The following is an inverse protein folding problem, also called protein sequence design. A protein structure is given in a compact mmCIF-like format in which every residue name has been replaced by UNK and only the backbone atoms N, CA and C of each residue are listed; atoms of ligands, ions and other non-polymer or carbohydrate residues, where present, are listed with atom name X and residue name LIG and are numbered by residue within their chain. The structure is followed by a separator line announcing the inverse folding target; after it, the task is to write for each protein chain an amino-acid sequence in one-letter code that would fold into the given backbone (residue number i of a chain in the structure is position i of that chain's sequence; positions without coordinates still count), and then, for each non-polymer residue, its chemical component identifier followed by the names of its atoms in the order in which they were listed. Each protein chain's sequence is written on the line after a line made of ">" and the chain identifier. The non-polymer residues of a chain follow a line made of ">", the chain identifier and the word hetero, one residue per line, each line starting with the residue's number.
data_IF_682829037962
#
_entry.id   IF_682829037962
#
_cell.length_a   1.000
_cell.length_b   1.000
_cell.length_c   1.000
_cell.angle_alpha   90.00
_cell.angle_beta   90.00
_cell.angle_gamma   90.00
#
_symmetry.space_group_name_H-M   'P 1'
#
loop_
_entity.id
_entity.type
_entity.pdbx_description
1 polymer ?
#
# COMPACT_ATOMS: atom_id res chain seq x y z
N UNK A 1 -25.84 29.70 14.79
CA UNK A 1 -25.85 28.97 15.30
C UNK A 1 -24.76 28.08 16.23
N UNK A 2 -24.76 27.71 16.73
CA UNK A 2 -23.43 27.36 18.06
C UNK A 2 -22.63 26.58 17.72
N UNK A 3 -21.62 26.43 17.99
CA UNK A 3 -20.71 26.05 19.15
C UNK A 3 -20.67 24.39 19.11
N UNK A 4 -19.42 23.98 18.88
CA UNK A 4 -18.44 23.13 19.67
C UNK A 4 -17.16 23.06 19.01
N UNK A 5 -16.37 23.23 19.53
CA UNK A 5 -15.13 23.23 18.92
C UNK A 5 -14.36 22.03 20.36
N UNK A 6 -13.39 21.05 19.96
CA UNK A 6 -12.59 20.17 21.35
C UNK A 6 -11.32 19.61 19.92
N UNK A 7 -10.08 19.94 21.10
CA UNK A 7 -8.82 19.69 20.76
C UNK A 7 -8.92 18.34 21.62
N UNK A 8 -7.76 17.71 21.04
CA UNK A 8 -7.12 16.57 21.78
C UNK A 8 -5.71 16.26 21.26
N UNK A 9 -5.20 16.51 21.91
CA UNK A 9 -3.41 16.34 21.97
C UNK A 9 -2.77 15.25 21.29
N UNK A 10 -1.57 14.78 21.10
CA UNK A 10 -0.90 13.58 20.17
C UNK A 10 -0.12 12.49 21.71
N UNK A 11 -0.14 11.51 21.74
CA UNK A 11 0.52 10.70 21.66
C UNK A 11 0.43 9.33 21.34
N UNK A 12 1.42 8.45 20.70
CA UNK A 12 1.29 7.56 19.44
C UNK A 12 1.60 6.19 20.49
N UNK A 13 1.16 5.04 19.95
CA UNK A 13 1.61 3.81 19.97
C UNK A 13 1.54 2.90 18.55
N UNK A 14 1.98 1.68 18.52
CA UNK A 14 1.56 0.88 17.09
C UNK A 14 0.16 -0.19 17.97
N UNK A 15 -0.24 -0.29 16.75
CA UNK A 15 -1.79 -1.09 17.33
C UNK A 15 -2.58 -1.37 16.22
N UNK A 16 -2.41 -2.76 16.16
CA UNK A 16 -2.93 -3.49 15.16
C UNK A 16 -4.30 -3.78 14.99
N UNK A 17 -4.53 -3.66 13.67
CA UNK A 17 -6.30 -3.73 13.57
C UNK A 17 -6.64 -5.96 13.49
N UNK A 18 -7.12 -5.79 15.15
CA UNK A 18 -7.69 -7.25 14.73
C UNK A 18 -9.37 -7.19 13.80
N UNK A 19 -9.55 -8.32 13.06
CA UNK A 19 -10.87 -8.51 12.51
C UNK A 19 -11.53 -10.06 13.48
N UNK A 20 -13.08 -8.91 14.27
CA UNK A 20 -13.57 -10.03 14.82
C UNK A 20 -14.21 -10.79 13.71
N UNK A 21 -14.78 -11.77 13.89
CA UNK A 21 -15.58 -12.69 13.81
C UNK A 21 -16.17 -13.70 14.48
N UNK A 22 -17.89 -13.59 14.88
CA UNK A 22 -18.51 -14.16 15.90
C UNK A 22 -18.29 -15.59 15.97
N UNK A 23 -18.34 -16.37 17.26
CA UNK A 23 -18.55 -18.26 17.62
C UNK A 23 -20.20 -18.00 17.48
N UNK A 24 -20.53 -19.28 17.63
CA UNK A 24 -21.56 -19.86 17.54
C UNK A 24 -21.82 -20.84 18.37
N UNK A 25 -22.69 -21.08 19.20
CA UNK A 25 -22.60 -22.30 19.98
C UNK A 25 -24.07 -22.61 19.86
N UNK A 26 -24.73 -24.22 20.12
CA UNK A 26 -25.65 -25.22 20.05
C UNK A 26 -25.71 -26.40 20.16
N UNK A 27 -26.39 -26.47 21.16
CA UNK A 27 -26.11 -28.45 21.82
C UNK A 27 -26.44 -29.18 21.37
N UNK A 28 -26.08 -30.94 21.73
CA UNK A 28 -26.70 -31.95 22.20
C UNK A 28 -26.64 -33.62 22.11
N UNK A 29 -27.10 -33.98 22.86
CA UNK A 29 -27.70 -35.41 22.78
C UNK A 29 -26.79 -36.91 22.65
N UNK A 30 -26.50 -37.13 23.58
CA UNK A 30 -26.79 -38.97 23.63
C UNK A 30 -26.65 -39.71 23.22
N UNK A 31 -25.81 -40.59 23.12
CA UNK A 31 -26.55 -42.44 23.50
C UNK A 31 -25.39 -43.25 23.41
N UNK A 32 -24.66 -44.09 24.74
CA UNK A 32 -25.34 -45.01 25.61
C UNK A 32 -24.53 -46.51 24.59
N UNK A 33 -24.19 -47.61 25.72
CA UNK A 33 -23.96 -49.07 25.41
C UNK A 33 -22.64 -49.35 26.91
N UNK A 34 -23.71 -50.31 27.19
CA UNK A 34 -22.90 -50.65 28.68
C UNK A 34 -21.75 -51.69 27.88
N UNK A 35 -20.42 -52.22 29.14
CA UNK A 35 -20.42 -53.49 29.42
C UNK A 35 -19.10 -53.25 30.28
N UNK A 36 -18.30 -53.96 31.46
CA UNK A 36 -19.05 -54.74 32.22
C UNK A 36 -18.53 -54.92 33.65
N UNK A 37 -18.65 -54.98 34.92
CA UNK A 37 -18.50 -55.59 35.68
C UNK A 37 -16.84 -56.55 36.00
N UNK A 38 -16.25 -56.37 37.34
CA UNK A 38 -15.46 -57.65 38.27
C UNK A 38 -14.91 -57.40 39.24
N UNK A 39 -16.05 -57.62 40.37
CA UNK A 39 -15.11 -57.23 41.87
C UNK A 39 -14.57 -58.91 42.46
N UNK A 40 -13.61 -58.43 43.23
CA UNK A 40 -13.03 -59.37 44.13
C UNK A 40 -11.97 -58.94 44.84
N UNK A 41 -12.07 -59.27 46.66
CA UNK A 41 -11.14 -58.97 47.35
C UNK A 41 -10.27 -59.93 47.72
N UNK A 42 -8.97 -59.57 48.73
CA UNK A 42 -9.21 -60.05 49.55
C UNK A 42 -7.83 -59.38 50.65
N UNK A 43 -8.20 -59.03 52.14
CA UNK A 43 -6.96 -58.87 52.67
C UNK A 43 -6.42 -60.13 53.21
N UNK A 44 -4.87 -59.50 53.79
CA UNK A 44 -4.65 -60.02 54.79
C UNK A 44 -3.70 -58.97 56.03
N UNK A 45 -3.79 -59.20 57.12
CA UNK A 45 -2.77 -58.33 57.87
C UNK A 45 -1.60 -59.46 58.89
N UNK A 46 -0.72 -58.83 59.14
CA UNK A 46 0.30 -59.53 60.49
C UNK A 46 1.18 -58.59 60.89
N UNK A 47 1.23 -58.02 61.99
CA UNK A 47 2.54 -57.35 62.51
C UNK A 47 3.77 -58.39 62.73
N UNK A 48 4.94 -57.70 62.94
CA UNK A 48 5.79 -58.19 64.31
C UNK A 48 6.90 -57.02 63.93
N UNK A 49 7.63 -55.99 64.97
CA UNK A 49 8.82 -55.72 65.67
C UNK A 49 9.29 -55.25 65.11
N UNK A 50 10.60 -54.92 65.97
CA UNK A 50 11.46 -53.50 65.36
C UNK A 50 13.23 -54.27 65.33
N UNK A 51 14.08 -53.49 64.17
CA UNK A 51 15.47 -53.54 64.86
C UNK A 51 15.88 -52.13 63.97
N UNK A 52 16.96 -51.82 64.41
CA UNK A 52 17.43 -50.51 63.94
C UNK A 52 19.00 -51.09 63.89
N UNK A 53 19.71 -50.83 63.01
CA UNK A 53 21.41 -50.10 63.01
C UNK A 53 21.67 -49.60 61.11
N UNK A 54 22.58 -49.22 61.08
CA UNK A 54 23.19 -48.44 61.51
C UNK A 54 23.48 -47.14 60.06
N UNK A 55 23.61 -45.65 60.07
CA UNK A 55 23.68 -44.96 59.17
C UNK A 55 25.51 -44.92 58.85
N UNK A 56 25.73 -45.29 57.53
CA UNK A 56 27.22 -44.18 56.92
C UNK A 56 26.71 -43.79 55.72
N UNK A 57 27.50 -43.44 54.13
CA UNK A 57 28.11 -41.87 54.87
C UNK A 57 27.28 -41.31 53.61
N UNK A 58 27.41 -39.66 54.06
CA UNK A 58 26.33 -38.56 53.30
C UNK A 58 28.00 -38.68 51.12
N UNK A 59 27.49 -38.85 50.78
CA UNK A 59 28.31 -39.23 49.82
C UNK A 59 27.67 -37.71 49.04
N UNK A 60 28.96 -36.59 48.61
CA UNK A 60 28.38 -35.21 48.98
C UNK A 60 27.94 -34.98 47.02
N UNK A 61 26.89 -35.24 46.78
CA UNK A 61 26.34 -34.97 45.10
C UNK A 61 26.36 -33.67 44.86
N UNK A 62 26.72 -33.62 43.60
CA UNK A 62 26.88 -31.98 42.85
C UNK A 62 25.75 -31.08 42.99
N UNK A 63 25.69 -30.04 42.87
CA UNK A 63 24.95 -29.26 42.29
C UNK A 63 23.85 -30.21 41.20
N UNK A 64 24.46 -30.11 40.38
CA UNK A 64 23.59 -31.26 38.99
C UNK A 64 22.51 -32.04 39.41
N UNK A 65 23.01 -32.85 40.75
CA UNK A 65 22.24 -33.87 41.07
C UNK A 65 20.56 -33.37 41.69
N UNK A 66 20.27 -32.18 42.06
CA UNK A 66 19.51 -31.73 42.35
C UNK A 66 18.09 -31.09 41.28
N UNK A 67 19.16 -31.33 39.98
CA UNK A 67 18.33 -31.32 39.03
C UNK A 67 17.40 -32.02 38.39
N UNK A 68 15.79 -32.12 38.10
CA UNK A 68 15.25 -33.73 37.89
C UNK A 68 15.79 -34.08 36.63
N UNK A 69 15.62 -35.34 36.50
CA UNK A 69 16.05 -36.02 34.73
C UNK A 69 14.96 -35.43 33.78
N UNK A 70 13.75 -35.00 33.90
CA UNK A 70 12.91 -34.45 33.29
C UNK A 70 13.59 -33.27 32.25
N UNK A 71 14.27 -32.62 33.07
CA UNK A 71 14.84 -31.44 32.00
C UNK A 71 15.85 -31.90 31.39
N UNK A 72 16.50 -33.26 30.99
CA UNK A 72 17.60 -33.01 30.26
C UNK A 72 17.09 -34.28 29.12
N UNK A 73 15.77 -33.99 29.17
CA UNK A 73 15.48 -35.25 28.06
C UNK A 73 14.91 -34.02 26.84
N UNK A 74 15.83 -33.93 26.09
CA UNK A 74 15.55 -32.86 24.85
C UNK A 74 14.93 -33.89 24.15
N UNK A 75 13.58 -33.76 23.67
CA UNK A 75 12.62 -34.42 22.61
C UNK A 75 12.59 -33.86 21.01
N UNK A 76 13.90 -34.59 20.42
CA UNK A 76 14.61 -34.57 19.22
C UNK A 76 14.31 -36.13 18.55
N UNK A 77 13.15 -35.79 17.13
CA UNK A 77 12.94 -37.65 16.54
C UNK A 77 14.61 -37.75 16.41
N UNK A 78 14.81 -39.28 16.68
CA UNK A 78 15.85 -40.17 15.82
C UNK A 78 17.16 -40.38 17.15
N UNK A 79 17.14 -39.44 18.05
CA UNK A 79 17.82 -38.79 19.01
C UNK A 79 17.97 -40.08 19.85
N UNK A 80 16.90 -40.48 20.64
CA UNK A 80 16.79 -41.24 21.29
C UNK A 80 17.28 -42.57 20.87
N UNK A 81 16.70 -42.29 19.62
CA UNK A 81 16.77 -44.33 19.10
C UNK A 81 18.42 -44.66 18.65
N UNK A 82 19.25 -43.39 18.49
CA UNK A 82 20.72 -43.41 18.17
C UNK A 82 21.51 -43.55 19.47
N UNK A 83 21.11 -43.29 20.66
CA UNK A 83 21.23 -43.66 22.02
C UNK A 83 21.32 -44.72 22.51
N UNK A 84 19.77 -45.49 21.59
CA UNK A 84 19.92 -46.73 23.01
C UNK A 84 19.53 -48.02 21.73
N UNK A 85 20.10 -47.72 20.45
CA UNK A 85 20.69 -48.52 19.42
C UNK A 85 22.08 -49.15 20.10
N UNK A 86 22.25 -50.71 20.23
CA UNK A 86 23.43 -51.23 20.71
C UNK A 86 24.02 -51.63 19.56
N UNK A 87 23.34 -52.01 18.37
CA UNK A 87 23.76 -52.34 17.10
C UNK A 87 24.90 -51.57 16.41
N UNK A 88 26.21 -51.87 15.58
CA UNK A 88 26.93 -51.37 15.02
C UNK A 88 26.22 -50.11 13.74
N UNK A 89 25.34 -51.44 13.43
CA UNK A 89 24.41 -51.29 11.77
C UNK A 89 23.39 -50.20 12.30
N UNK A 90 22.74 -50.35 13.51
CA UNK A 90 21.64 -49.37 13.62
C UNK A 90 22.19 -48.06 14.07
N UNK A 91 22.96 -47.98 14.22
CA UNK A 91 23.39 -46.48 15.04
C UNK A 91 24.14 -45.84 14.01
N UNK A 92 24.76 -46.63 12.20
CA UNK A 92 25.09 -46.27 11.31
C UNK A 92 23.74 -45.62 10.83
N UNK A 93 22.58 -46.17 10.69
CA UNK A 93 21.35 -46.34 10.05
C UNK A 93 20.61 -44.91 10.51
N UNK A 94 20.71 -45.07 12.08
CA UNK A 94 19.96 -43.69 12.80
C UNK A 94 21.04 -42.41 12.71
N UNK A 95 22.17 -42.47 12.28
CA UNK A 95 23.57 -40.96 12.01
C UNK A 95 22.88 -40.99 10.50
N UNK A 96 22.80 -41.69 9.69
CA UNK A 96 22.32 -41.01 8.13
C UNK A 96 21.25 -39.98 8.22
N UNK A 97 20.39 -40.98 8.52
CA UNK A 97 18.82 -40.33 9.00
C UNK A 97 18.85 -39.29 9.63
N UNK A 98 19.34 -38.92 10.59
CA UNK A 98 19.89 -37.87 11.37
C UNK A 98 20.50 -36.85 10.37
N UNK A 99 21.46 -37.14 9.70
CA UNK A 99 22.16 -35.95 8.75
C UNK A 99 21.52 -35.80 7.88
N UNK A 100 20.61 -36.26 7.36
CA UNK A 100 20.07 -36.41 6.32
C UNK A 100 18.97 -35.42 6.37
N UNK A 101 18.18 -35.67 7.27
CA UNK A 101 16.90 -34.69 7.96
C UNK A 101 18.17 -33.15 8.66
N UNK A 102 19.20 -33.01 8.67
CA UNK A 102 19.56 -32.00 9.23
C UNK A 102 19.85 -31.24 7.69
N UNK A 103 20.15 -31.69 6.62
CA UNK A 103 21.07 -31.07 5.42
C UNK A 103 19.67 -30.58 5.21
N UNK A 104 18.83 -31.33 4.93
CA UNK A 104 17.53 -30.61 4.62
C UNK A 104 16.63 -29.81 4.77
N UNK A 105 16.74 -29.79 6.22
CA UNK A 105 16.12 -28.93 7.25
C UNK A 105 16.92 -27.54 7.16
N UNK A 106 18.07 -27.50 7.19
CA UNK A 106 19.13 -26.51 6.51
C UNK A 106 18.88 -25.83 5.13
N UNK A 107 18.66 -26.66 4.58
CA UNK A 107 18.63 -26.07 3.37
C UNK A 107 16.98 -25.62 2.79
N UNK A 108 15.82 -25.90 3.51
CA UNK A 108 14.16 -25.54 3.29
C UNK A 108 14.34 -24.45 4.02
N UNK A 109 15.18 -24.14 5.27
CA UNK A 109 15.07 -23.12 6.10
C UNK A 109 15.84 -21.46 5.24
N UNK A 110 17.02 -22.32 5.00
CA UNK A 110 17.83 -21.03 4.28
C UNK A 110 16.76 -20.54 2.72
N UNK A 111 15.90 -21.63 2.35
CA UNK A 111 15.07 -21.16 0.73
C UNK A 111 13.98 -20.04 1.49
N UNK A 112 13.35 -20.51 2.83
CA UNK A 112 12.31 -19.42 3.47
C UNK A 112 12.97 -17.97 3.97
N UNK A 113 14.26 -18.23 4.47
CA UNK A 113 14.98 -16.54 4.62
C UNK A 113 14.58 -16.16 3.37
N UNK A 114 16.06 -16.81 2.34
CA UNK A 114 15.93 -16.33 1.06
C UNK A 114 14.98 -15.51 0.33
N UNK A 115 13.66 -16.41 0.70
CA UNK A 115 12.28 -15.95 0.23
C UNK A 115 11.78 -14.81 0.88
N UNK A 116 11.95 -14.73 2.16
CA UNK A 116 11.88 -13.36 3.03
C UNK A 116 12.29 -12.34 2.61
N UNK A 117 13.71 -11.97 2.26
CA UNK A 117 14.22 -11.04 1.93
C UNK A 117 14.34 -10.53 0.13
N UNK A 118 13.74 -11.86 -0.60
CA UNK A 118 13.88 -11.48 -1.91
C UNK A 118 12.44 -11.38 -2.42
N UNK A 119 11.89 -11.79 -2.27
CA UNK A 119 10.12 -11.65 -2.83
C UNK A 119 9.45 -11.16 -2.02
N UNK A 120 9.03 -9.95 -1.34
CA UNK A 120 8.69 -9.46 -0.85
C UNK A 120 7.22 -9.26 -0.77
N UNK A 121 6.51 -8.94 -2.22
CA UNK A 121 5.11 -8.50 -2.59
C UNK A 121 4.68 -9.64 -3.62
N UNK A 122 3.47 -9.53 -3.31
CA UNK A 122 2.42 -10.01 -4.22
C UNK A 122 1.14 -9.19 -4.65
N UNK A 123 0.80 -9.20 -5.77
CA UNK A 123 -0.38 -8.17 -6.31
C UNK A 123 -1.88 -9.27 -6.06
N UNK A 124 -2.72 -9.37 -5.52
CA UNK A 124 -4.24 -9.86 -5.27
C UNK A 124 -4.96 -8.88 -6.59
N UNK A 125 -5.91 -9.61 -6.96
CA UNK A 125 -6.63 -8.87 -8.18
C UNK A 125 -8.07 -9.64 -8.15
N UNK A 126 -8.97 -8.38 -7.60
CA UNK A 126 -10.21 -9.12 -7.34
C UNK A 126 -11.20 -8.36 -8.23
N UNK A 127 -12.34 -8.50 -8.69
CA UNK A 127 -13.70 -7.89 -9.17
C UNK A 127 -15.06 -7.81 -7.90
N UNK A 128 -15.36 -6.91 -7.62
CA UNK A 128 -16.52 -6.69 -6.91
C UNK A 128 -17.94 -5.56 -7.48
N UNK A 129 -18.44 -6.99 -7.70
CA UNK A 129 -19.75 -6.56 -8.33
C UNK A 129 -20.55 -5.61 -7.11
N UNK A 130 -21.15 -4.47 -7.60
CA UNK A 130 -22.18 -3.39 -6.61
C UNK A 130 -23.60 -3.25 -6.95
N UNK A 131 -24.39 -2.60 -6.25
CA UNK A 131 -25.62 -2.42 -6.65
C UNK A 131 -25.38 -1.33 -7.23
N UNK A 132 -24.69 -0.10 -7.07
CA UNK A 132 -25.02 1.44 -7.28
C UNK A 132 -22.77 1.78 -7.18
N UNK A 133 -22.60 2.52 -8.26
CA UNK A 133 -21.09 3.21 -8.18
C UNK A 133 -21.37 4.59 -8.12
N UNK A 134 -20.81 5.65 -7.95
CA UNK A 134 -20.68 6.83 -8.12
C UNK A 134 -19.84 7.55 -9.66
N UNK A 135 -20.96 8.34 -10.45
CA UNK A 135 -20.23 8.60 -11.38
C UNK A 135 -18.89 9.49 -11.26
N UNK A 136 -18.20 9.43 -12.12
CA UNK A 136 -17.08 10.43 -12.10
C UNK A 136 -17.25 11.30 -12.49
N UNK A 137 -16.31 12.75 -12.07
CA UNK A 137 -16.97 13.93 -12.80
C UNK A 137 -15.79 13.65 -14.25
N UNK A 138 -16.87 14.23 -14.95
CA UNK A 138 -16.07 14.53 -16.41
C UNK A 138 -16.20 15.66 -17.36
N UNK A 139 -14.68 16.11 -17.29
CA UNK A 139 -14.40 17.64 -17.48
C UNK A 139 -14.42 17.60 -19.13
N UNK A 140 -14.97 18.45 -19.86
CA UNK A 140 -15.11 18.53 -20.88
C UNK A 140 -14.74 20.22 -21.64
N UNK A 141 -13.65 20.19 -22.54
CA UNK A 141 -13.26 21.03 -23.60
C UNK A 141 -13.27 21.56 -24.66
N UNK A 142 -13.39 22.74 -25.30
CA UNK A 142 -13.06 23.04 -26.85
C UNK A 142 -11.87 23.24 -27.10
N UNK A 143 -11.44 22.72 -28.27
CA UNK A 143 -10.09 22.20 -28.80
C UNK A 143 -9.45 23.50 -28.91
N UNK A 144 -10.41 24.72 -28.90
CA UNK A 144 -9.59 26.19 -29.20
C UNK A 144 -10.37 27.11 -27.98
N UNK A 145 -9.25 27.85 -27.30
CA UNK A 145 -8.88 28.77 -26.32
C UNK A 145 -9.41 30.22 -26.67
N UNK A 146 -9.99 30.56 -27.91
CA UNK A 146 -10.28 31.79 -28.39
C UNK A 146 -11.15 31.39 -29.89
N UNK A 147 -12.16 32.19 -29.71
CA UNK A 147 -13.35 31.97 -31.13
C UNK A 147 -13.22 33.04 -32.01
N UNK A 148 -13.15 32.95 -33.05
CA UNK A 148 -13.30 33.61 -33.97
C UNK A 148 -14.33 35.32 -34.36
N UNK A 149 -15.31 34.54 -33.89
CA UNK A 149 -16.54 36.04 -33.40
C UNK A 149 -15.54 37.13 -32.13
N UNK A 150 -14.93 36.93 -31.52
CA UNK A 150 -13.95 37.70 -30.53
C UNK A 150 -13.12 37.98 -30.80
N UNK A 151 -12.29 37.85 -31.84
CA UNK A 151 -10.97 38.30 -32.27
C UNK A 151 -11.84 39.31 -33.36
N UNK A 152 -12.80 38.66 -34.22
CA UNK A 152 -13.52 39.88 -34.95
C UNK A 152 -13.63 41.17 -34.20
N UNK A 153 -14.09 41.49 -33.02
CA UNK A 153 -14.37 42.34 -31.91
C UNK A 153 -13.12 43.02 -31.58
N UNK A 154 -12.42 42.20 -31.08
CA UNK A 154 -11.15 42.77 -30.42
C UNK A 154 -9.81 42.20 -31.29
N UNK A 155 -9.23 43.00 -32.45
CA UNK A 155 -8.20 42.27 -32.83
C UNK A 155 -6.76 42.25 -32.49
N UNK A 156 -6.62 42.87 -31.21
CA UNK A 156 -5.78 42.80 -30.46
C UNK A 156 -5.82 41.44 -29.61
N UNK A 157 -6.43 40.63 -29.61
CA UNK A 157 -6.33 39.94 -28.74
C UNK A 157 -6.30 38.72 -29.79
N UNK A 158 -5.76 38.77 -30.73
CA UNK A 158 -4.73 37.93 -32.32
C UNK A 158 -3.71 37.72 -31.14
N UNK A 159 -2.68 38.61 -31.39
CA UNK A 159 -1.50 38.80 -31.32
C UNK A 159 -1.20 38.57 -29.08
N UNK A 160 -2.49 38.75 -28.43
CA UNK A 160 -2.38 38.66 -26.86
C UNK A 160 -2.20 37.19 -27.17
N UNK A 161 -3.73 36.53 -27.69
CA UNK A 161 -3.75 34.89 -27.69
C UNK A 161 -2.80 34.29 -28.33
N UNK A 162 -1.84 34.85 -29.20
CA UNK A 162 -1.00 34.06 -29.64
C UNK A 162 0.98 34.22 -29.13
N UNK A 163 0.80 35.04 -28.06
CA UNK A 163 1.99 35.30 -27.15
C UNK A 163 1.60 34.17 -25.78
N UNK A 164 0.21 34.25 -25.45
CA UNK A 164 -0.38 33.72 -24.09
C UNK A 164 -0.33 32.20 -24.79
N UNK A 165 -0.56 31.42 -25.87
CA UNK A 165 -0.39 30.42 -26.65
C UNK A 165 1.35 30.04 -26.30
N UNK A 166 1.97 30.93 -26.27
CA UNK A 166 3.81 30.60 -26.75
C UNK A 166 4.00 30.81 -24.78
N UNK A 167 3.40 31.20 -24.32
CA UNK A 167 4.12 31.54 -23.16
C UNK A 167 3.24 30.43 -21.82
N UNK A 168 2.02 29.93 -21.62
CA UNK A 168 1.47 28.66 -20.94
C UNK A 168 0.41 27.55 -21.87
N UNK A 169 1.25 26.48 -21.79
CA UNK A 169 0.26 25.75 -21.15
C UNK A 169 -0.14 25.21 -19.94
N UNK A 170 -1.15 26.13 -19.89
CA UNK A 170 -1.94 25.98 -18.84
C UNK A 170 -3.91 26.75 -18.84
N UNK A 171 -4.45 25.92 -18.71
CA UNK A 171 -5.76 25.90 -18.22
C UNK A 171 -6.46 27.32 -19.35
N UNK A 172 -7.42 26.88 -20.19
CA UNK A 172 -8.99 27.54 -20.52
C UNK A 172 -9.39 27.23 -19.32
N UNK A 173 -9.72 27.63 -18.26
CA UNK A 173 -11.16 27.07 -17.25
C UNK A 173 -12.63 27.96 -17.86
N UNK A 174 -13.13 26.93 -18.70
CA UNK A 174 -14.23 27.83 -19.02
C UNK A 174 -15.46 27.56 -17.74
N UNK A 175 -15.79 28.49 -17.21
CA UNK A 175 -16.86 28.06 -16.35
C UNK A 175 -18.06 26.90 -16.57
N UNK A 176 -17.61 25.95 -15.95
CA UNK A 176 -18.66 24.62 -16.10
C UNK A 176 -19.74 25.39 -15.19
N UNK A 177 -20.97 25.73 -15.81
CA UNK A 177 -22.05 25.91 -15.46
C UNK A 177 -22.67 24.73 -14.84
N UNK A 178 -23.08 24.89 -13.47
CA UNK A 178 -23.81 23.55 -13.14
C UNK A 178 -24.71 22.49 -13.75
N UNK A 179 -24.70 22.06 -14.98
CA UNK A 179 -25.52 21.33 -15.42
C UNK A 179 -27.13 21.25 -14.80
N UNK A 180 -27.41 20.88 -15.05
CA UNK A 180 -29.43 20.18 -14.58
C UNK A 180 -29.56 19.54 -14.48
N UNK A 181 -29.32 18.14 -13.36
CA UNK A 181 -29.34 16.97 -13.70
C UNK A 181 -30.85 16.71 -13.41
N UNK A 182 -31.13 16.09 -15.12
CA UNK A 182 -32.38 15.34 -14.63
C UNK A 182 -31.86 13.80 -14.68
N UNK A 183 -32.52 13.46 -13.64
CA UNK A 183 -32.40 12.38 -12.73
C UNK A 183 -33.26 11.56 -14.08
N UNK A 184 -32.49 10.60 -15.01
CA UNK A 184 -32.55 9.72 -15.95
C UNK A 184 -32.53 8.44 -14.95
N UNK A 185 -33.46 7.83 -15.38
CA UNK A 185 -33.40 5.99 -15.22
C UNK A 185 -32.10 5.08 -15.53
N UNK A 186 -31.22 5.84 -16.70
CA UNK A 186 -30.64 5.46 -17.27
C UNK A 186 -29.09 5.48 -17.17
N UNK A 187 -28.49 4.31 -17.23
CA UNK A 187 -27.04 4.46 -16.45
C UNK A 187 -26.19 5.35 -17.00
N UNK A 188 -26.02 6.44 -16.64
CA UNK A 188 -24.44 7.55 -17.36
C UNK A 188 -25.26 8.72 -17.85
N UNK A 189 -24.12 9.28 -18.30
CA UNK A 189 -24.39 10.72 -18.72
C UNK A 189 -24.33 10.30 -19.95
N UNK A 190 -25.40 11.41 -20.96
CA UNK A 190 -25.84 12.01 -22.23
C UNK A 190 -25.78 12.87 -22.43
N UNK A 191 -24.84 13.47 -23.44
CA UNK A 191 -24.67 14.93 -24.13
C UNK A 191 -24.96 15.09 -25.56
N UNK A 192 -25.54 16.29 -25.65
CA UNK A 192 -25.59 16.75 -27.38
C UNK A 192 -25.09 17.52 -26.90
N UNK A 193 -23.99 18.13 -27.53
CA UNK A 193 -23.33 19.41 -28.03
C UNK A 193 -22.52 20.05 -28.88
N UNK A 194 -22.66 21.31 -29.55
CA UNK A 194 -22.42 21.71 -30.66
C UNK A 194 -20.95 22.31 -30.20
N UNK A 195 -19.79 21.54 -30.98
CA UNK A 195 -18.33 22.04 -30.85
C UNK A 195 -18.15 22.99 -31.69
N UNK A 196 -19.08 23.88 -32.29
CA UNK A 196 -18.65 25.41 -32.70
C UNK A 196 -17.53 25.91 -33.61
N UNK A 197 -18.12 24.60 -34.47
CA UNK A 197 -16.97 24.25 -35.91
C UNK A 197 -16.99 25.62 -36.67
N UNK A 198 -17.79 26.06 -36.55
CA UNK A 198 -18.16 27.57 -37.91
C UNK A 198 -17.72 28.67 -36.90
N UNK A 199 -17.15 29.10 -35.92
CA UNK A 199 -16.33 29.59 -34.86
C UNK A 199 -15.19 29.60 -34.45
N UNK A 200 -14.41 28.56 -35.55
CA UNK A 200 -12.91 28.30 -34.89
C UNK A 200 -12.35 29.47 -35.55
N UNK A 201 -11.08 29.68 -35.25
CA UNK A 201 -10.23 30.78 -35.90
C UNK A 201 -9.60 30.25 -36.88
N UNK A 202 -9.53 31.82 -37.35
CA UNK A 202 -9.03 31.21 -39.42
C UNK A 202 -7.34 31.60 -39.72
N UNK A 203 -6.71 32.40 -38.13
CA UNK A 203 -5.07 32.26 -38.19
C UNK A 203 -4.79 31.52 -37.78
N UNK A 204 -3.56 31.20 -38.61
CA UNK A 204 -2.56 29.71 -38.82
C UNK A 204 -2.60 28.99 -37.42
N UNK A 205 -1.84 30.25 -36.43
CA UNK A 205 -1.26 30.20 -35.27
C UNK A 205 -2.40 29.55 -33.99
N UNK A 206 -3.38 30.50 -34.02
CA UNK A 206 -4.58 29.88 -33.08
C UNK A 206 -5.75 28.89 -34.11
N UNK A 207 -5.74 28.19 -34.96
CA UNK A 207 -6.51 27.30 -35.49
C UNK A 207 -6.11 25.84 -34.67
N UNK A 208 -7.56 25.43 -34.24
CA UNK A 208 -6.85 23.86 -33.53
C UNK A 208 -6.30 23.08 -35.04
N UNK A 209 -5.86 21.88 -34.18
CA UNK A 209 -5.46 20.55 -35.48
C UNK A 209 -6.39 19.60 -35.16
N UNK A 210 -7.52 19.19 -34.46
CA UNK A 210 -8.48 18.83 -34.15
C UNK A 210 -9.99 19.15 -33.94
N UNK A 211 -10.76 18.83 -34.83
CA UNK A 211 -12.26 19.18 -34.95
C UNK A 211 -13.34 18.32 -33.28
N UNK A 212 -14.26 19.07 -32.96
CA UNK A 212 -15.23 18.43 -31.71
C UNK A 212 -14.84 18.56 -30.60
N UNK A 213 -14.87 18.05 -29.54
CA UNK A 213 -14.32 18.29 -27.71
C UNK A 213 -13.22 17.52 -27.50
N UNK A 214 -12.64 18.03 -26.54
CA UNK A 214 -11.92 16.96 -25.39
C UNK A 214 -12.12 16.83 -24.22
N UNK A 215 -12.46 15.84 -24.02
CA UNK A 215 -13.20 14.55 -23.08
C UNK A 215 -11.88 14.02 -21.81
N UNK A 216 -11.76 14.58 -20.60
CA UNK A 216 -11.37 13.90 -19.23
C UNK A 216 -12.07 13.26 -18.23
N UNK A 217 -11.75 12.23 -18.04
CA UNK A 217 -12.38 11.76 -17.02
C UNK A 217 -11.68 11.72 -15.60
N UNK A 218 -12.44 11.60 -14.68
CA UNK A 218 -11.29 11.97 -13.02
C UNK A 218 -12.16 11.35 -11.97
N UNK A 219 -11.64 10.80 -10.53
CA UNK A 219 -12.49 10.51 -9.82
C UNK A 219 -12.66 11.76 -8.90
N UNK A 220 -12.26 12.44 -8.99
CA UNK A 220 -11.98 13.57 -7.97
C UNK A 220 -11.25 14.92 -9.64
N UNK A 221 -12.03 16.20 -9.67
CA UNK A 221 -11.66 17.03 -10.28
C UNK A 221 -10.07 17.32 -9.82
N UNK A 222 -9.07 17.42 -10.89
CA UNK A 222 -7.71 17.63 -10.80
C UNK A 222 -7.62 18.24 -12.04
N UNK A 223 -7.33 19.77 -12.12
CA UNK A 223 -6.64 20.53 -13.61
C UNK A 223 -5.40 20.44 -14.51
N UNK A 224 -4.66 19.39 -13.31
CA UNK A 224 -3.31 18.49 -14.35
C UNK A 224 -3.42 17.31 -14.87
N UNK A 225 -4.79 16.81 -14.55
CA UNK A 225 -4.38 15.59 -15.36
C UNK A 225 -4.64 15.58 -16.96
N UNK A 226 -3.11 14.45 -17.28
CA UNK A 226 -2.92 14.85 -18.88
C UNK A 226 -3.96 13.66 -19.34
N UNK A 227 -5.22 12.89 -19.19
CA UNK A 227 -5.34 11.63 -19.57
C UNK A 227 -6.79 12.20 -20.51
N UNK A 228 -6.16 13.46 -21.34
CA UNK A 228 -7.81 13.24 -22.27
C UNK A 228 -7.88 12.33 -23.54
N UNK A 229 -9.27 12.63 -24.05
CA UNK A 229 -9.58 11.44 -24.88
C UNK A 229 -10.26 12.59 -26.43
N UNK A 230 -9.89 12.73 -27.25
CA UNK A 230 -10.20 13.38 -28.36
C UNK A 230 -11.72 12.84 -29.12
N UNK A 231 -13.07 13.51 -29.01
CA UNK A 231 -14.30 13.24 -29.44
C UNK A 231 -14.36 14.22 -30.37
N UNK A 232 -14.52 13.21 -31.89
CA UNK A 232 -14.94 14.18 -33.23
C UNK A 232 -16.57 14.56 -33.17
N UNK A 233 -16.84 15.29 -33.91
CA UNK A 233 -17.67 16.02 -33.98
C UNK A 233 -18.50 15.16 -35.43
N UNK A 234 -19.88 15.10 -35.58
CA UNK A 234 -20.79 14.60 -36.54
C UNK A 234 -20.78 13.39 -36.31
N UNK A 235 -20.39 12.17 -35.15
CA UNK A 235 -20.19 11.28 -34.53
C UNK A 235 -21.58 11.19 -33.20
N UNK A 236 -21.76 10.03 -32.98
CA UNK A 236 -22.34 9.21 -31.98
C UNK A 236 -20.88 8.78 -31.36
N UNK A 237 -20.53 8.95 -30.26
CA UNK A 237 -19.40 8.50 -29.32
C UNK A 237 -19.84 7.69 -28.27
N UNK A 238 -19.37 6.55 -27.86
CA UNK A 238 -20.29 5.77 -26.89
C UNK A 238 -18.76 5.84 -26.08
N UNK A 239 -18.29 6.33 -24.70
CA UNK A 239 -17.35 6.11 -23.44
C UNK A 239 -17.82 4.79 -22.60
N UNK A 240 -17.44 3.43 -22.79
CA UNK A 240 -17.78 2.13 -21.91
C UNK A 240 -16.37 2.41 -20.84
N UNK A 241 -17.27 3.17 -19.10
CA UNK A 241 -15.97 2.91 -18.25
C UNK A 241 -16.01 1.26 -17.70
N UNK A 242 -14.52 1.50 -17.39
CA UNK A 242 -14.25 0.37 -16.09
C UNK A 242 -13.81 0.91 -15.22
N UNK A 243 -13.93 0.62 -14.12
CA UNK A 243 -13.72 1.23 -12.88
C UNK A 243 -12.43 -0.15 -12.14
N UNK A 244 -11.60 1.04 -11.63
CA UNK A 244 -10.35 0.33 -10.99
C UNK A 244 -9.97 0.93 -9.46
N UNK A 245 -9.54 0.22 -8.73
CA UNK A 245 -9.02 0.58 -7.81
C UNK A 245 -7.51 -0.06 -7.40
N UNK A 246 -6.46 0.92 -6.88
CA UNK A 246 -5.08 0.73 -6.75
C UNK A 246 -4.95 0.75 -5.55
N UNK A 247 -4.35 -0.17 -4.52
CA UNK A 247 -3.77 -0.06 -3.38
C UNK A 247 -2.76 -0.28 -3.72
N UNK A 248 -1.18 0.35 -3.19
CA UNK A 248 0.12 -0.30 -3.68
C UNK A 248 0.66 -0.25 -1.94
N UNK A 249 1.62 -0.84 -1.41
CA UNK A 249 2.34 -0.88 -0.72
C UNK A 249 3.52 0.32 -0.60
N UNK A 250 3.61 0.86 0.25
CA UNK A 250 4.77 1.92 0.09
C UNK A 250 6.40 1.37 1.14
N UNK A 251 7.23 1.08 -0.27
CA UNK A 251 8.38 0.31 -0.10
C UNK A 251 9.36 0.98 -0.26
N UNK A 252 10.15 1.77 0.69
CA UNK A 252 11.09 3.31 0.75
C UNK A 252 12.45 2.59 0.82
N UNK A 253 12.88 1.52 0.61
CA UNK A 253 13.97 -0.01 0.54
C UNK A 253 14.09 -0.96 0.03
N UNK A 254 15.58 -2.01 -0.20
CA UNK A 254 15.40 -2.92 -0.99
C UNK A 254 15.26 -2.94 -1.94
N UNK A 255 15.66 -3.71 -2.98
CA UNK A 255 15.96 -4.43 -4.42
C UNK A 255 14.86 -4.08 -5.15
N UNK A 256 13.64 -4.15 -4.41
CA UNK A 256 12.00 -3.91 -4.88
C UNK A 256 11.29 -2.21 -4.51
N UNK A 257 12.81 -1.24 -4.04
CA UNK A 257 11.89 -0.29 -3.65
C UNK A 257 11.25 0.35 -4.61
N UNK A 258 9.89 1.05 -3.95
CA UNK A 258 8.78 1.17 -4.71
C UNK A 258 7.77 2.19 -3.96
N UNK A 259 8.45 3.40 -3.23
CA UNK A 259 7.39 4.51 -2.54
C UNK A 259 6.33 4.83 -3.33
N UNK A 260 5.36 5.28 -2.63
CA UNK A 260 3.95 5.49 -2.77
C UNK A 260 3.93 6.88 -1.71
N UNK A 261 3.35 8.06 -1.78
CA UNK A 261 2.72 8.86 -1.18
C UNK A 261 1.66 8.30 -0.41
N UNK A 262 1.18 8.37 1.09
CA UNK A 262 -0.09 7.72 1.71
C UNK A 262 -0.82 9.16 1.73
N UNK A 263 -1.97 8.93 1.92
CA UNK A 263 -3.29 9.75 2.17
C UNK A 263 -2.78 10.93 2.75
N UNK A 264 -2.11 10.94 4.46
CA UNK A 264 -1.91 11.63 5.44
C UNK A 264 -0.68 12.16 4.88
N UNK A 265 0.37 11.80 4.58
CA UNK A 265 1.31 12.84 3.27
C UNK A 265 1.36 13.83 2.66
N UNK A 266 0.07 13.43 1.60
CA UNK A 266 -0.15 14.54 1.20
C UNK A 266 -0.51 16.16 1.01
N UNK A 267 0.74 16.49 1.50
CA UNK A 267 0.73 17.70 1.92
C UNK A 267 1.79 19.19 1.62
N UNK A 268 0.34 19.31 0.10
CA UNK A 268 1.03 20.22 -0.87
C UNK A 268 1.10 21.82 -0.12
N UNK A 269 2.28 22.37 -0.92
CA UNK A 269 2.61 23.72 0.00
C UNK A 269 1.70 24.86 -0.58
N UNK A 270 1.31 24.93 -1.95
CA UNK A 270 0.71 25.48 -2.24
C UNK A 270 -1.06 25.71 -2.41
N UNK A 271 -1.18 24.37 -3.00
CA UNK A 271 -2.37 23.90 -3.54
C UNK A 271 -3.29 23.36 -2.57
N UNK A 272 -4.51 23.13 -2.73
CA UNK A 272 -5.65 22.71 -2.07
C UNK A 272 -6.14 21.69 -3.06
N UNK A 273 -5.90 20.34 -3.30
CA UNK A 273 -6.14 19.84 -4.58
C UNK A 273 -5.82 18.19 -3.84
N UNK A 274 -6.66 17.28 -4.26
CA UNK A 274 -6.27 15.90 -4.04
C UNK A 274 -5.08 15.41 -4.96
N UNK A 275 -3.98 15.01 -4.20
CA UNK A 275 -2.86 14.48 -4.88
C UNK A 275 -2.87 13.81 -6.48
N UNK A 276 -2.00 13.86 -7.13
CA UNK A 276 -1.32 13.68 -8.10
C UNK A 276 0.08 13.82 -8.49
N UNK A 277 0.89 12.81 -8.95
CA UNK A 277 2.35 13.34 -9.64
C UNK A 277 1.95 14.49 -10.23
N UNK A 278 1.77 14.95 -11.18
CA UNK A 278 1.57 16.21 -11.79
C UNK A 278 1.20 17.39 -11.19
N UNK A 279 -0.13 17.26 -10.20
CA UNK A 279 -0.46 18.28 -9.40
C UNK A 279 1.19 18.43 -8.26
N UNK A 280 1.80 17.85 -8.06
CA UNK A 280 2.71 17.50 -6.93
C UNK A 280 3.86 18.14 -7.55
N UNK A 281 4.47 17.91 -8.50
CA UNK A 281 5.48 18.52 -9.65
C UNK A 281 4.98 20.03 -10.04
N UNK A 282 3.63 20.36 -10.32
CA UNK A 282 3.32 21.61 -10.58
C UNK A 282 3.19 22.37 -8.99
N UNK A 283 3.06 21.89 -7.76
CA UNK A 283 3.21 22.77 -6.14
C UNK A 283 4.29 22.65 -6.05
N UNK A 284 5.41 21.99 -6.48
CA UNK A 284 6.89 22.46 -6.62
C UNK A 284 7.23 23.25 -7.16
N UNK A 285 7.13 23.57 -8.55
CA UNK A 285 7.15 24.46 -8.96
C UNK A 285 6.62 25.87 -8.78
N UNK A 286 5.42 26.04 -8.57
CA UNK A 286 4.39 26.70 -7.85
C UNK A 286 5.59 27.58 -6.39
N UNK A 287 5.84 26.42 -5.74
CA UNK A 287 6.57 27.28 -4.20
C UNK A 287 7.85 27.28 -4.69
N UNK A 288 8.78 27.32 -5.71
CA UNK A 288 9.80 28.21 -6.45
C UNK A 288 9.35 29.35 -6.75
N UNK A 289 8.45 29.62 -7.49
CA UNK A 289 8.15 30.30 -7.96
C UNK A 289 7.07 31.67 -7.13
N UNK A 290 6.45 31.14 -6.13
CA UNK A 290 6.26 31.76 -4.82
C UNK A 290 7.79 32.54 -4.02
N UNK A 291 8.65 31.09 -3.85
CA UNK A 291 9.95 31.93 -2.82
C UNK A 291 11.07 32.57 -3.82
N UNK A 292 10.85 32.69 -4.95
CA UNK A 292 11.57 33.70 -5.51
C UNK A 292 10.99 34.62 -6.16
N UNK A 293 9.96 34.84 -6.53
CA UNK A 293 8.93 35.99 -7.82
C UNK A 293 7.72 36.69 -6.73
N UNK A 294 7.46 36.32 -5.22
CA UNK A 294 6.65 36.68 -4.51
C UNK A 294 5.05 35.89 -5.14
N UNK A 295 4.87 35.08 -6.01
CA UNK A 295 3.64 35.26 -7.25
C UNK A 295 2.94 34.07 -7.52
N UNK A 296 2.10 33.73 -7.84
CA UNK A 296 1.39 32.17 -7.93
C UNK A 296 0.88 32.41 -9.67
N UNK A 297 1.19 31.05 -10.18
CA UNK A 297 0.73 31.14 -11.91
C UNK A 297 -0.51 30.60 -12.25
N UNK A 298 -1.29 30.09 -11.10
CA UNK A 298 -2.56 29.57 -11.23
C UNK A 298 -3.20 30.30 -11.16
N UNK A 299 -4.46 29.85 -12.15
CA UNK A 299 -5.32 31.06 -12.82
C UNK A 299 -7.01 31.03 -11.62
N UNK A 300 -6.99 29.83 -10.89
CA UNK A 300 -8.44 29.40 -10.38
C UNK A 300 -8.00 29.45 -9.03
N UNK A 301 -8.08 30.78 -8.18
CA UNK A 301 -8.34 30.60 -6.42
C UNK A 301 -8.22 29.53 -6.04
N UNK A 302 -9.69 28.75 -5.76
CA UNK A 302 -10.67 27.54 -5.62
C UNK A 302 -9.57 26.39 -5.32
N UNK A 303 -8.10 26.23 -6.27
CA UNK A 303 -7.16 25.49 -5.74
C UNK A 303 -5.81 25.41 -5.02
N UNK A 304 -6.12 27.36 -4.44
CA UNK A 304 -4.76 27.22 -3.24
C UNK A 304 -5.33 27.41 -1.99
N UNK A 305 -4.49 26.78 -1.49
CA UNK A 305 -4.67 27.61 0.54
C UNK A 305 -4.97 28.50 0.61
N UNK A 306 -6.00 28.86 1.24
CA UNK A 306 -6.46 30.34 1.65
C UNK A 306 -5.19 30.93 2.07
N UNK A 307 -4.81 30.55 3.14
CA UNK A 307 -3.59 31.20 3.77
C UNK A 307 -2.26 31.86 2.78
N UNK A 308 -2.25 30.88 1.54
CA UNK A 308 -1.35 31.46 0.80
C UNK A 308 -2.10 32.47 -0.26
N UNK A 309 -3.38 32.10 -0.17
CA UNK A 309 -3.94 33.87 -1.49
C UNK A 309 -3.82 34.51 -0.75
N UNK A 310 -4.05 34.91 0.96
CA UNK A 310 -3.91 36.12 1.89
C UNK A 310 -2.45 36.67 1.83
N UNK A 311 -2.12 35.78 1.17
CA UNK A 311 -0.35 36.21 1.44
C UNK A 311 0.57 36.64 0.14
N UNK A 312 -0.29 36.55 -0.96
CA UNK A 312 0.56 36.76 -2.46
C UNK A 312 -0.99 36.83 -3.32
N UNK A 313 -0.38 37.29 -4.54
CA UNK A 313 -0.86 37.61 -5.95
C UNK A 313 -0.69 36.69 -6.84
N UNK A 314 -1.63 36.88 -8.22
CA UNK A 314 -1.13 35.98 -9.48
C UNK A 314 -0.65 36.88 -9.98
N UNK A 315 0.61 36.01 -10.45
CA UNK A 315 1.94 36.92 -11.07
C UNK A 315 1.13 37.56 -12.92
N UNK A 316 1.53 38.56 -12.83
CA UNK A 316 1.37 39.09 -14.28
C UNK A 316 1.94 39.30 -14.97
N UNK A 317 1.90 39.50 -16.28
CA UNK A 317 2.80 38.66 -17.61
C UNK A 317 4.04 39.51 -17.75
N UNK A 318 4.51 40.69 -16.93
CA UNK A 318 5.35 41.85 -16.60
C UNK A 318 6.35 40.77 -15.87
N UNK A 319 6.36 40.08 -14.32
CA UNK A 319 6.24 38.81 -13.62
C UNK A 319 6.89 37.91 -14.19
N UNK A 320 6.16 36.92 -14.93
CA UNK A 320 5.93 35.85 -15.69
C UNK A 320 7.35 36.20 -16.45
N UNK A 321 7.84 37.25 -17.15
CA UNK A 321 8.84 37.65 -18.14
C UNK A 321 9.91 37.83 -17.24
N UNK A 322 9.30 38.84 -16.27
CA UNK A 322 11.17 39.79 -15.67
C UNK A 322 11.40 38.92 -14.27
N UNK A 323 10.93 38.16 -14.10
CA UNK A 323 11.44 36.82 -12.86
C UNK A 323 11.02 35.51 -12.86
N UNK A 324 9.83 35.32 -13.17
CA UNK A 324 9.66 33.93 -13.28
C UNK A 324 10.02 32.94 -14.72
N UNK A 325 10.36 33.79 -15.53
CA UNK A 325 11.44 32.78 -16.63
C UNK A 325 13.03 32.94 -16.21
N UNK A 326 13.57 33.97 -16.26
CA UNK A 326 14.86 34.36 -15.83
C UNK A 326 14.73 33.82 -14.70
N UNK A 327 14.69 33.37 -13.46
CA UNK A 327 14.73 33.39 -12.52
C UNK A 327 14.13 31.83 -11.24
N UNK A 328 13.21 31.12 -12.48
CA UNK A 328 12.69 29.83 -12.42
C UNK A 328 13.13 28.95 -12.95
N UNK A 329 12.47 29.20 -14.51
CA UNK A 329 12.56 28.62 -15.53
C UNK A 329 14.21 28.30 -16.05
N UNK A 330 15.08 29.05 -16.37
CA UNK A 330 16.09 29.57 -16.77
C UNK A 330 16.99 29.54 -15.77
N UNK A 331 16.90 29.44 -14.23
CA UNK A 331 18.17 29.59 -13.08
C UNK A 331 18.35 27.95 -12.74
N UNK A 332 19.23 27.88 -13.06
CA UNK A 332 20.11 26.47 -12.56
C UNK A 332 19.78 25.80 -11.39
N UNK A 333 20.19 26.81 -10.12
CA UNK A 333 19.48 26.35 -8.90
C UNK A 333 18.32 26.73 -8.96
N UNK A 334 17.25 27.10 -9.48
CA UNK A 334 15.72 26.86 -9.73
C UNK A 334 15.21 25.49 -9.37
N UNK A 335 15.83 25.25 -10.77
CA UNK A 335 15.56 23.87 -11.93
C UNK A 335 16.22 22.54 -11.04
N UNK A 336 17.30 22.89 -10.43
CA UNK A 336 17.74 21.96 -9.55
C UNK A 336 16.70 21.48 -7.95
N UNK A 337 16.37 22.88 -7.41
CA UNK A 337 15.55 22.63 -6.53
C UNK A 337 13.88 22.21 -6.74
N UNK A 338 13.72 22.85 -7.78
CA UNK A 338 12.28 22.10 -8.54
C UNK A 338 12.54 20.60 -8.90
N UNK A 339 13.83 20.03 -9.10
CA UNK A 339 14.22 18.86 -9.67
C UNK A 339 14.04 17.80 -8.31
N UNK A 340 14.65 18.15 -7.60
CA UNK A 340 14.40 17.66 -6.26
C UNK A 340 13.22 17.34 -5.30
N UNK A 341 12.49 18.30 -5.96
CA UNK A 341 11.10 17.94 -4.93
C UNK A 341 10.39 17.34 -5.88
N UNK A 342 10.26 17.26 -7.04
CA UNK A 342 9.63 16.56 -8.52
C UNK A 342 10.00 15.01 -8.50
N UNK A 343 11.62 14.53 -7.74
CA UNK A 343 11.73 13.68 -7.59
C UNK A 343 11.13 12.77 -6.75
N UNK A 344 10.64 13.27 -5.70
CA UNK A 344 9.69 13.06 -4.66
C UNK A 344 8.49 12.77 -4.30
N UNK A 345 8.13 13.58 -5.88
CA UNK A 345 6.36 12.83 -5.99
C UNK A 345 5.93 11.89 -6.89
N UNK A 346 5.86 10.80 -5.79
CA UNK A 346 5.90 9.60 -6.44
C UNK A 346 4.19 9.01 -6.63
N UNK A 347 3.54 8.64 -6.99
CA UNK A 347 1.85 7.79 -6.81
C UNK A 347 1.54 7.45 -5.59
N UNK A 348 0.24 8.26 -5.89
CA UNK A 348 -0.70 8.12 -4.44
C UNK A 348 -0.39 6.43 -4.47
N UNK A 349 -0.61 5.82 -3.07
CA UNK A 349 -0.88 4.48 -2.69
C UNK A 349 -1.75 4.04 -2.68
N UNK A 350 -3.25 5.01 -2.54
CA UNK A 350 -4.43 4.15 -2.87
C UNK A 350 -5.05 5.69 -3.83
N UNK A 351 -5.45 5.09 -5.02
CA UNK A 351 -6.24 5.95 -5.85
C UNK A 351 -7.48 4.95 -7.36
N UNK A 352 -8.40 5.74 -7.57
CA UNK A 352 -8.83 5.34 -8.31
C UNK A 352 -8.51 5.60 -9.74
N UNK A 353 -9.02 4.69 -10.72
CA UNK A 353 -8.81 4.81 -12.27
C UNK A 353 -10.12 4.21 -12.62
N UNK A 354 -9.70 4.84 -14.21
CA UNK A 354 -11.19 4.16 -15.61
C UNK A 354 -10.49 4.24 -16.23
N UNK A 355 -10.61 2.75 -16.86
CA UNK A 355 -10.51 2.49 -18.60
C UNK A 355 -12.03 2.69 -18.79
N UNK A 356 -11.29 3.43 -19.99
CA UNK A 356 -12.17 3.68 -21.00
C UNK A 356 -11.69 3.06 -22.43
N UNK A 357 -13.32 2.85 -22.98
CA UNK A 357 -13.86 2.24 -24.39
C UNK A 357 -14.22 3.16 -25.42
N UNK A 358 -13.88 3.01 -26.58
CA UNK A 358 -14.82 4.13 -26.83
C UNK A 358 -15.19 3.53 -28.21
N UNK A 359 -16.56 3.57 -29.00
CA UNK A 359 -17.52 3.33 -29.84
C UNK A 359 -17.49 4.13 -30.76
N UNK A 360 -17.49 4.70 -32.07
CA UNK A 360 -17.80 5.50 -32.40
C UNK A 360 -19.01 5.28 -34.17
N UNK A 361 -19.76 5.96 -33.75
CA UNK A 361 -20.97 6.12 -35.18
C UNK A 361 -20.92 7.10 -35.74
N UNK A 362 -21.21 6.95 -37.11
CA UNK A 362 -22.15 8.22 -37.65
C UNK A 362 -23.14 9.13 -37.00
N UNK A 363 -23.76 9.97 -37.05
CA UNK A 363 -25.01 10.69 -36.91
C UNK A 363 -25.90 10.29 -37.92
N UNK A 364 -27.41 9.84 -37.56
CA UNK A 364 -28.60 9.94 -38.94
C UNK A 364 -28.61 11.45 -38.59
N UNK A 365 -28.17 12.36 -39.93
CA UNK A 365 -28.29 13.40 -40.17
C UNK A 365 -30.30 14.14 -40.28
N UNK A 366 -31.07 13.35 -40.37
CA UNK A 366 -32.59 13.42 -40.65
C UNK A 366 -33.02 13.90 -39.19
N UNK A 367 -32.75 12.98 -38.30
CA UNK A 367 -33.33 13.35 -36.66
C UNK A 367 -32.24 14.29 -36.00
N UNK A 368 -31.61 15.36 -36.84
CA UNK A 368 -31.19 16.46 -36.40
C UNK A 368 -31.45 17.13 -37.23
N UNK A 369 -32.21 17.18 -38.38
CA UNK A 369 -32.45 18.43 -39.21
C UNK A 369 -33.23 19.68 -38.50
N UNK A 370 -33.93 19.36 -37.75
CA UNK A 370 -34.60 20.75 -36.36
C UNK A 370 -33.44 21.52 -36.06
N UNK A 371 -32.20 21.01 -36.00
CA UNK A 371 -31.14 22.27 -34.96
C UNK A 371 -30.65 23.42 -36.52
N UNK A 372 -31.08 22.67 -37.81
CA UNK A 372 -30.59 23.91 -38.97
C UNK A 372 -31.13 25.50 -38.50
N UNK A 373 -32.59 25.05 -38.07
CA UNK A 373 -33.44 26.53 -37.78
C UNK A 373 -32.57 27.39 -36.79
N UNK A 374 -31.76 26.82 -35.99
CA UNK A 374 -30.29 27.44 -35.29
C UNK A 374 -29.12 27.92 -35.42
N UNK A 375 -29.33 27.56 -37.15
CA UNK A 375 -27.19 27.66 -37.55
C UNK A 375 -26.82 26.56 -37.28
N UNK A 376 -27.24 25.62 -36.77
CA UNK A 376 -26.02 24.37 -36.36
C UNK A 376 -26.19 23.13 -37.63
N UNK A 377 -25.08 22.77 -37.90
CA UNK A 377 -24.92 22.08 -39.04
C UNK A 377 -25.26 20.39 -37.84
N UNK A 378 -25.66 19.33 -38.62
CA UNK A 378 -25.40 17.85 -37.70
C UNK A 378 -24.09 17.90 -37.75
N UNK A 379 -22.37 18.22 -38.44
CA UNK A 379 -21.61 18.00 -38.65
C UNK A 379 -20.67 18.49 -37.59
N UNK A 380 -21.11 19.93 -36.58
CA UNK A 380 -20.87 20.20 -35.49
C UNK A 380 -21.24 20.38 -34.68
N UNK A 381 -21.98 18.62 -34.92
CA UNK A 381 -22.64 17.68 -33.35
C UNK A 381 -21.80 16.75 -33.05
N UNK A 382 -21.84 16.97 -31.68
CA UNK A 382 -20.67 15.65 -30.95
C UNK A 382 -22.02 14.92 -29.89
N UNK A 383 -22.37 14.08 -30.53
CA UNK A 383 -23.46 12.91 -29.27
C UNK A 383 -22.43 12.62 -28.60
N UNK A 384 -22.34 12.44 -27.26
CA UNK A 384 -21.50 11.60 -26.44
C UNK A 384 -22.62 10.94 -25.38
N UNK A 385 -22.25 9.80 -25.46
CA UNK A 385 -22.42 9.07 -23.73
C UNK A 385 -21.57 8.33 -23.15
N UNK A 386 -21.38 8.66 -22.20
CA UNK A 386 -20.19 7.87 -21.28
C UNK A 386 -21.19 7.38 -19.78
N UNK A 387 -21.27 5.64 -20.05
CA UNK A 387 -21.60 5.21 -19.27
C UNK A 387 -21.10 3.93 -18.13
N UNK A 388 -20.76 3.60 -17.32
CA UNK A 388 -20.08 2.50 -17.01
C UNK A 388 -20.44 0.68 -18.15
N UNK A 389 -19.70 -0.04 -18.38
CA UNK A 389 -20.02 -1.32 -18.90
C UNK A 389 -20.91 -2.60 -18.20
N UNK A 390 -20.46 -2.49 -16.55
CA UNK A 390 -21.08 -3.02 -15.65
C UNK A 390 -20.94 -2.33 -14.55
N UNK A 391 -21.76 -2.83 -13.56
CA UNK A 391 -21.91 -2.67 -11.94
C UNK A 391 -20.88 -2.99 -10.93
N UNK A 392 -19.58 -3.25 -11.66
CA UNK A 392 -18.46 -3.72 -10.84
C UNK A 392 -17.31 -3.07 -10.64
N UNK A 393 -16.31 -3.48 -10.43
CA UNK A 393 -14.78 -2.55 -10.34
C UNK A 393 -13.59 -3.51 -9.81
N UNK A 394 -12.65 -3.73 -10.27
CA UNK A 394 -11.31 -4.09 -10.28
C UNK A 394 -10.70 -3.43 -9.64
N UNK A 395 -10.31 -3.99 -8.48
CA UNK A 395 -9.46 -4.06 -7.03
C UNK A 395 -7.47 -4.62 -7.29
N UNK A 396 -6.82 -3.70 -7.52
CA UNK A 396 -5.69 -4.36 -7.45
C UNK A 396 -4.88 -4.38 -6.22
N UNK A 397 -5.06 -4.99 -5.17
CA UNK A 397 -4.02 -4.75 -3.83
C UNK A 397 -2.44 -5.04 -3.91
N UNK A 398 -1.06 -4.68 -3.19
CA UNK A 398 -0.44 -5.50 -3.01
C UNK A 398 -0.16 -5.57 -1.75
N UNK A 399 -0.02 -6.74 -1.49
CA UNK A 399 0.02 -7.37 -0.16
C UNK A 399 1.72 -8.03 -0.12
N UNK A 400 2.21 -8.19 0.94
CA UNK A 400 3.54 -8.97 1.72
C UNK A 400 3.53 -10.63 1.18
N UNK A 401 4.32 -10.97 0.32
CA UNK A 401 4.05 -12.56 0.02
C UNK A 401 4.13 -13.51 1.23
N UNK A 402 5.05 -12.70 2.30
CA UNK A 402 5.14 -13.68 2.94
C UNK A 402 5.57 -12.60 4.42
N UNK A 403 3.91 -12.94 5.11
CA UNK A 403 4.28 -12.12 6.93
C UNK A 403 4.60 -12.40 7.54
N UNK A 404 5.22 -11.60 8.57
CA UNK A 404 6.07 -12.41 9.97
C UNK A 404 5.22 -13.67 10.28
N UNK A 405 4.59 -13.83 10.50
CA UNK A 405 3.36 -15.24 11.23
C UNK A 405 3.40 -15.93 9.92
N UNK A 406 3.30 -15.67 8.89
CA UNK A 406 3.59 -16.54 7.71
C UNK A 406 5.09 -17.25 8.04
N UNK A 407 6.38 -16.32 7.80
CA UNK A 407 7.88 -17.17 8.48
C UNK A 407 7.98 -17.85 9.58
N UNK A 408 7.26 -17.18 10.47
CA UNK A 408 7.15 -17.89 11.81
C UNK A 408 6.78 -19.58 11.53
N UNK A 409 5.32 -19.33 11.02
CA UNK A 409 4.42 -21.08 10.37
C UNK A 409 5.31 -21.86 9.55
N UNK A 410 5.96 -21.18 8.26
CA UNK A 410 7.11 -22.32 7.51
C UNK A 410 7.80 -22.66 8.23
N UNK A 411 8.76 -21.73 9.17
CA UNK A 411 10.16 -22.43 9.73
C UNK A 411 9.72 -23.07 10.65
N UNK A 412 9.02 -22.76 11.39
CA UNK A 412 8.31 -23.96 12.79
C UNK A 412 7.96 -25.36 12.28
N UNK A 413 6.89 -24.89 10.77
CA UNK A 413 6.94 -26.30 10.11
C UNK A 413 8.08 -27.12 9.68
N UNK A 414 9.16 -26.49 9.29
CA UNK A 414 9.72 -27.17 8.41
C UNK A 414 11.02 -27.66 9.52
N UNK A 415 11.68 -27.13 10.71
CA UNK A 415 11.96 -27.00 12.04
C UNK A 415 11.22 -28.29 12.59
N UNK A 416 9.68 -28.45 12.48
CA UNK A 416 9.22 -29.57 13.30
C UNK A 416 9.03 -31.01 12.23
N UNK A 417 8.83 -30.32 11.21
CA UNK A 417 9.01 -31.88 10.42
C UNK A 417 10.36 -32.89 10.60
N UNK A 418 11.22 -31.94 10.46
CA UNK A 418 12.25 -32.63 10.20
C UNK A 418 13.33 -33.07 11.44
N UNK A 419 12.97 -32.12 12.75
CA UNK A 419 13.64 -32.68 13.52
C UNK A 419 12.98 -33.18 14.70
N UNK A 420 11.74 -33.43 14.39
CA UNK A 420 10.65 -33.18 15.73
C UNK A 420 10.93 -32.14 16.55
N UNK A 421 11.49 -31.37 16.45
CA UNK A 421 11.65 -30.23 17.69
C UNK A 421 10.32 -29.35 17.24
N UNK A 422 9.37 -28.75 19.25
CA UNK A 422 8.51 -28.04 18.97
C UNK A 422 8.48 -26.90 19.70
N UNK A 423 7.80 -25.76 19.87
CA UNK A 423 8.17 -24.73 20.23
C UNK A 423 8.82 -24.91 21.99
N UNK A 424 8.06 -25.91 22.58
CA UNK A 424 8.56 -26.80 23.71
C UNK A 424 10.08 -26.88 24.03
N UNK A 425 10.27 -27.39 22.87
CA UNK A 425 12.13 -27.94 22.98
C UNK A 425 12.68 -26.83 22.57
N UNK A 426 12.49 -25.84 21.62
CA UNK A 426 13.15 -24.71 21.56
C UNK A 426 13.32 -23.48 22.70
N UNK A 427 12.30 -23.31 23.76
CA UNK A 427 11.93 -22.84 24.83
C UNK A 427 13.21 -23.54 25.74
N UNK A 428 13.18 -25.01 25.80
CA UNK A 428 13.89 -25.65 26.98
C UNK A 428 15.33 -25.93 26.17
N UNK A 429 16.01 -25.59 25.15
CA UNK A 429 17.22 -25.49 25.24
C UNK A 429 17.80 -24.06 25.49
N UNK A 430 17.58 -23.13 25.50
CA UNK A 430 18.10 -21.89 26.31
C UNK A 430 17.74 -22.10 27.36
N UNK A 431 16.77 -22.74 28.15
CA UNK A 431 16.65 -22.76 29.49
C UNK A 431 17.86 -23.98 30.14
N UNK A 432 17.90 -24.77 29.76
CA UNK A 432 18.73 -25.73 30.29
C UNK A 432 20.17 -25.27 30.22
N UNK A 433 21.09 -24.56 28.56
CA UNK A 433 22.44 -23.75 28.49
C UNK A 433 22.32 -23.01 29.46
N UNK A 434 21.72 -21.76 29.61
CA UNK A 434 21.34 -21.43 30.86
C UNK A 434 21.86 -21.81 32.18
N UNK A 435 21.06 -22.87 32.86
CA UNK A 435 21.44 -23.28 34.07
C UNK A 435 22.76 -24.02 33.88
N UNK A 436 22.87 -24.29 32.76
CA UNK A 436 24.51 -25.12 32.60
C UNK A 436 25.59 -24.04 32.79
N UNK A 437 25.08 -23.32 32.29
CA UNK A 437 26.31 -21.61 32.46
C UNK A 437 25.87 -21.28 33.44
N UNK A 438 24.96 -21.12 34.43
CA UNK A 438 25.17 -20.66 35.91
C UNK A 438 25.70 -22.17 37.00
N UNK A 439 25.55 -23.02 36.70
CA UNK A 439 26.40 -24.21 37.05
C UNK A 439 27.82 -24.01 36.99
N UNK A 440 27.80 -24.22 35.77
CA UNK A 440 29.11 -23.83 35.41
C UNK A 440 30.25 -22.71 35.81
N UNK A 441 29.39 -21.38 35.57
CA UNK A 441 30.23 -20.08 36.52
C UNK A 441 30.16 -20.69 38.08
N UNK A 442 29.30 -20.84 38.87
CA UNK A 442 29.13 -21.31 40.40
C UNK A 442 30.09 -22.60 40.53
N UNK A 443 30.31 -23.70 39.86
CA UNK A 443 31.73 -24.28 40.52
C UNK A 443 32.56 -23.83 39.53
N UNK A 444 32.90 -22.59 38.73
CA UNK A 444 34.33 -22.37 38.21
C UNK A 444 34.76 -21.22 39.47
N UNK A 445 33.98 -20.93 39.59
CA UNK A 445 33.89 -19.30 40.73
C UNK A 445 34.00 -20.36 42.34
N UNK A 446 33.82 -21.30 42.26
CA UNK A 446 34.08 -22.37 43.87
C UNK A 446 35.43 -22.65 43.59
N UNK A 447 35.97 -23.09 42.39
CA UNK A 447 37.14 -23.49 42.32
C UNK A 447 38.72 -22.44 42.11
N UNK A 448 38.03 -20.93 41.89
CA UNK A 448 39.00 -19.97 42.38
C UNK A 448 39.84 -20.02 43.75
N UNK A 449 38.69 -19.75 45.14
CA UNK A 449 39.39 -19.68 45.93
C UNK A 449 40.52 -20.60 46.34
N UNK A 450 39.93 -22.25 45.65
CA UNK A 450 41.21 -22.91 45.77
C UNK A 450 42.22 -23.23 45.74
N UNK A 451 42.23 -22.84 44.49
CA UNK A 451 43.47 -22.45 43.54
C UNK A 451 44.36 -21.65 44.06
N UNK A 452 43.82 -20.36 44.61
CA UNK A 452 44.16 -19.66 45.63
C UNK A 452 44.86 -19.61 46.99
N UNK A 453 44.02 -20.68 47.55
CA UNK A 453 45.29 -21.44 48.94
C UNK A 453 46.05 -22.47 48.45
N UNK A 454 46.05 -22.92 47.31
CA UNK A 454 47.05 -23.96 46.78
C UNK A 454 48.35 -23.26 45.93
N UNK A 455 48.38 -21.90 45.55
CA UNK A 455 49.30 -20.77 44.83
C UNK A 455 49.71 -20.83 46.07
N UNK A 456 49.41 -19.88 47.38
CA UNK A 456 49.41 -19.34 48.34
C UNK A 456 49.70 -20.48 49.52
N UNK A 457 50.23 -22.10 49.29
CA UNK A 457 50.95 -22.73 50.10
C UNK A 457 52.47 -23.27 49.22
N UNK A 458 52.50 -22.80 47.51
CA UNK A 458 53.59 -22.73 46.93
C UNK A 458 54.39 -21.75 47.35
N UNK A 459 53.86 -20.60 47.35
CA UNK A 459 55.03 -19.08 47.44
C UNK A 459 55.03 -19.01 49.21
N UNK A 460 55.03 -20.09 50.07
CA UNK A 460 55.43 -20.37 51.57
C UNK A 460 56.30 -21.76 51.57
N UNK A 461 57.53 -21.97 50.73
CA UNK A 461 58.02 -23.38 50.90
C UNK A 461 59.16 -23.01 49.91
#
# INVERSE_FOLDING_TARGET
>A
MDLKTEKMNSQGTHGRKEKIKPQFFADSSTELSDTSVGHQFLNKSENEEAQRPPKPLLRKKSAISRLDKSFWKVNVAGLSEFLESNTVYGKWFWISLLLFSAVTASYEIYKIIDNYYNTPIVTELSVTAVRKMDFPFVEICLPVSINQKYLDQHPWAADAAVAIRQSVTSASSMEMKKMQKSKSKRQGLILIMNSQKTNYPVQRNLRPKTEGVIVSIHHLYNPYSFKYINVQSGLYTKMALSAEFDEYLDVDSGPKKQPCVSDDEMNFKVFNLTYSVAACQMDCYQWETLSRCGCILAQEPRFIKTEVLEKTHFCTTKEINSCVVPNVTNDEVAQGAWEECSNQCFTSCSHWKYGVQLSTMKLYTPSFGFLSRYNITPDSLVYLQIAFTDLEYTTITQDWAMQLDGFISDFGGQVGLWTGASMVTIIQVPVMLTVLLVIYLYEKLRAVPKLRQTISKQDNL
#
